data_IF_955465034695
#
_entry.id   IF_955465034695
#
_cell.length_a   1.000
_cell.length_b   1.000
_cell.length_c   1.000
_cell.angle_alpha   90.00
_cell.angle_beta   90.00
_cell.angle_gamma   90.00
#
_symmetry.space_group_name_H-M   'P 1'
#
loop_
_entity.id
_entity.type
_entity.pdbx_description
1 polymer ?
#
# COMPACT_ATOMS: atom_id res chain seq x y z
N UNK A 1 -21.79 -8.98 8.61
CA UNK A 1 -20.27 -9.85 7.90
C UNK A 1 -19.04 -9.02 8.38
N UNK A 2 -17.91 -9.97 9.01
CA UNK A 2 -16.80 -9.54 9.33
C UNK A 2 -15.92 -8.70 8.41
N UNK A 3 -15.58 -7.56 8.05
CA UNK A 3 -14.90 -7.11 6.57
C UNK A 3 -13.56 -7.30 7.00
N UNK A 4 -12.88 -8.12 6.13
CA UNK A 4 -11.38 -8.70 6.20
C UNK A 4 -11.10 -7.21 5.69
N UNK A 5 -9.41 -6.55 6.37
CA UNK A 5 -9.02 -5.39 5.61
C UNK A 5 -7.48 -6.32 4.94
N UNK A 6 -7.35 -6.22 3.92
CA UNK A 6 -5.99 -6.61 3.74
C UNK A 6 -4.98 -5.62 3.21
N UNK A 7 -4.15 -5.97 4.04
CA UNK A 7 -2.52 -5.06 4.11
C UNK A 7 -1.03 -5.70 3.47
N UNK A 8 -0.80 -5.01 1.78
CA UNK A 8 0.61 -5.72 1.93
C UNK A 8 1.72 -4.07 1.93
N UNK A 9 2.53 -5.20 3.07
CA UNK A 9 3.67 -4.13 4.02
C UNK A 9 4.95 -4.50 3.72
N UNK A 10 5.73 -3.57 3.17
CA UNK A 10 7.15 -3.35 2.98
C UNK A 10 7.66 -2.41 4.11
N UNK A 11 9.17 -3.12 4.11
CA UNK A 11 9.99 -3.01 5.32
C UNK A 11 11.17 -2.52 4.73
N UNK A 12 11.68 -1.42 5.73
CA UNK A 12 13.62 -1.36 5.23
C UNK A 12 13.75 -1.30 6.96
N UNK A 13 14.97 -2.18 7.11
CA UNK A 13 15.84 -1.71 7.83
C UNK A 13 15.35 -1.91 9.29
N UNK A 14 14.21 -2.98 9.41
CA UNK A 14 13.18 -3.44 10.21
C UNK A 14 11.66 -2.72 10.75
N UNK A 15 12.03 -0.98 9.67
CA UNK A 15 10.55 -0.41 10.10
C UNK A 15 10.07 -0.08 8.73
N UNK A 16 8.60 -0.42 8.91
CA UNK A 16 7.48 -0.24 8.09
C UNK A 16 7.49 1.08 7.61
N UNK A 17 7.85 1.34 6.10
CA UNK A 17 7.99 2.45 5.48
C UNK A 17 6.55 2.43 4.51
N UNK A 18 5.95 1.63 3.75
CA UNK A 18 5.03 1.75 2.96
C UNK A 18 4.14 0.72 3.23
N UNK A 19 2.67 1.00 2.95
CA UNK A 19 1.67 -0.48 2.69
C UNK A 19 0.60 0.44 1.85
N UNK A 20 -0.22 -1.15 1.40
CA UNK A 20 -1.39 -0.99 0.80
C UNK A 20 -2.05 -1.62 1.69
N UNK A 21 -3.18 -0.31 1.48
CA UNK A 21 -4.82 -0.85 2.50
C UNK A 21 -5.91 -0.90 1.50
N UNK A 22 -6.25 -1.78 1.75
CA UNK A 22 -7.61 -2.51 0.86
C UNK A 22 -8.54 -1.52 1.39
N UNK A 23 -8.45 -0.73 2.18
CA UNK A 23 -9.93 -0.16 2.20
C UNK A 23 -9.83 1.40 1.68
N UNK A 24 -8.87 1.08 1.54
CA UNK A 24 -8.43 2.73 1.22
C UNK A 24 -8.39 2.85 -0.62
N UNK A 25 -7.91 1.61 -0.81
CA UNK A 25 -7.15 1.16 -2.54
C UNK A 25 -5.72 2.03 -2.58
N UNK A 26 -5.36 2.11 -1.88
CA UNK A 26 -3.87 3.05 -2.34
C UNK A 26 -2.93 2.50 -1.07
N UNK A 27 -1.44 3.21 -1.35
CA UNK A 27 -0.38 3.07 -0.38
C UNK A 27 -0.52 4.35 0.08
N UNK A 28 -0.08 4.10 1.22
CA UNK A 28 0.29 4.81 2.61
C UNK A 28 1.68 4.45 3.11
N UNK A 29 2.05 5.73 3.11
CA UNK A 29 3.56 6.09 3.67
C UNK A 29 3.33 5.94 5.23
N UNK A 30 4.04 5.33 5.76
CA UNK A 30 4.16 5.03 7.68
C UNK A 30 5.43 6.07 8.13
N UNK A 31 6.35 6.48 7.19
CA UNK A 31 7.58 7.19 7.27
C UNK A 31 7.68 8.07 6.63
N UNK A 32 8.46 9.02 6.98
CA UNK A 32 9.04 10.35 5.68
C UNK A 32 10.13 9.75 4.80
N UNK A 33 10.11 8.73 5.01
CA UNK A 33 11.13 7.90 3.93
C UNK A 33 10.53 7.06 2.81
N UNK A 34 9.13 5.90 2.87
CA UNK A 34 7.93 5.93 2.60
C UNK A 34 7.34 6.74 1.57
N UNK A 35 7.48 7.93 1.48
CA UNK A 35 6.59 8.82 1.06
C UNK A 35 6.75 8.90 -0.61
N UNK A 36 7.96 9.16 -0.93
CA UNK A 36 8.24 8.99 -2.21
C UNK A 36 8.03 7.63 -2.57
N UNK A 37 7.95 6.71 -2.16
CA UNK A 37 7.21 5.47 -2.58
C UNK A 37 5.84 5.02 -2.92
N UNK A 38 5.19 5.62 -1.49
CA UNK A 38 4.09 6.21 -1.56
C UNK A 38 3.48 6.70 -2.87
N UNK A 39 3.89 8.11 -3.08
CA UNK A 39 3.61 8.90 -4.29
C UNK A 39 3.75 8.17 -5.95
N UNK A 40 4.91 7.92 -5.71
CA UNK A 40 4.79 6.95 -7.05
C UNK A 40 4.03 6.08 -7.66
N UNK A 41 4.10 5.23 -6.47
CA UNK A 41 3.20 4.18 -6.68
C UNK A 41 1.78 4.60 -6.80
N UNK A 42 1.47 5.10 -6.48
CA UNK A 42 0.15 5.74 -6.09
C UNK A 42 -0.51 6.30 -7.92
N UNK A 43 1.02 7.30 -8.09
CA UNK A 43 0.96 7.66 -9.81
C UNK A 43 0.68 6.89 -10.47
N UNK A 44 1.01 5.46 -10.57
CA UNK A 44 0.56 4.42 -11.52
C UNK A 44 -0.43 3.37 -11.04
N UNK A 45 -1.17 3.62 -12.24
CA UNK A 45 -2.53 3.14 -12.22
C UNK A 45 -2.40 1.70 -12.23
N UNK A 46 -1.39 1.03 -13.74
CA UNK A 46 -1.57 -0.20 -13.59
C UNK A 46 -1.20 -0.97 -11.93
N UNK A 47 -0.36 -0.39 -11.54
CA UNK A 47 0.27 -1.42 -10.37
C UNK A 47 -0.86 -0.98 -8.97
N UNK A 48 -1.88 -0.02 -8.92
CA UNK A 48 -2.96 0.01 -7.95
C UNK A 48 -4.52 -0.64 -8.06
N UNK A 49 -4.27 -1.32 -9.73
CA UNK A 49 -5.55 -1.84 -10.19
C UNK A 49 -5.09 -3.53 -9.88
N UNK A 50 -3.87 -3.69 -9.77
CA UNK A 50 -3.17 -4.87 -9.63
C UNK A 50 -3.16 -5.09 -7.69
N UNK A 51 -2.94 -3.77 -7.19
CA UNK A 51 -2.84 -4.66 -6.02
C UNK A 51 -4.50 -4.45 -5.13
N UNK A 52 -5.04 -3.92 -5.72
CA UNK A 52 -6.80 -4.37 -5.37
C UNK A 52 -7.14 -5.21 -6.30
N UNK A 53 -6.74 -5.61 -7.12
CA UNK A 53 -7.30 -6.89 -7.42
C UNK A 53 -6.47 -8.29 -6.93
N UNK A 54 -5.68 -8.20 -6.00
CA UNK A 54 -5.27 -8.93 -5.02
C UNK A 54 -6.14 -9.69 -3.52
N UNK A 55 -7.06 -8.53 -3.62
CA UNK A 55 -7.95 -8.70 -2.41
C UNK A 55 -8.96 -9.14 -3.21
N UNK A 56 -9.70 -9.35 -4.06
CA UNK A 56 -10.88 -9.96 -4.78
C UNK A 56 -10.50 -11.44 -4.60
#
# INVERSE_FOLDING_TARGET
>A
TERVRFLDRYFYNKEEDVYFDSDVGKYIAKTENGRPDADYWNSNKDLIERAKAAVE
#
